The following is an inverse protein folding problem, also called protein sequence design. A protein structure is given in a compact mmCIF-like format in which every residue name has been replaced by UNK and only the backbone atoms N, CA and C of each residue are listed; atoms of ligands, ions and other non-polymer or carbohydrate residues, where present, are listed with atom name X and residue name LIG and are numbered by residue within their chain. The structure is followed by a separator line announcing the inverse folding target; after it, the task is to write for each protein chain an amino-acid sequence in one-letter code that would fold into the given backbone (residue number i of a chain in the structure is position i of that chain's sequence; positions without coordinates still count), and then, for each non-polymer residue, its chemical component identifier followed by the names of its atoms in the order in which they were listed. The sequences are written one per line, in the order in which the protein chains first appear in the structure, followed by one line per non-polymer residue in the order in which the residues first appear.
data_IF_416354879092
#
_entry.id   IF_416354879092
#
_cell.length_a   1.000
_cell.length_b   1.000
_cell.length_c   1.000
_cell.angle_alpha   90.00
_cell.angle_beta   90.00
_cell.angle_gamma   90.00
#
_symmetry.space_group_name_H-M   'P 1'
#
loop_
_entity.id
_entity.type
_entity.pdbx_description
1 polymer ?
#
# COMPACT_ATOMS: atom_id res chain seq x y z
N UNK A 1 15.43 -11.15 -28.73
CA UNK A 1 14.70 -11.99 -27.80
C UNK A 1 14.43 -10.32 -26.87
N UNK A 2 12.95 -10.58 -27.27
CA UNK A 2 12.55 -9.31 -26.18
C UNK A 2 12.72 -9.57 -24.76
N UNK A 3 13.96 -8.59 -24.10
CA UNK A 3 14.17 -8.84 -22.73
C UNK A 3 12.16 -8.57 -22.11
N UNK A 4 11.73 -9.71 -20.93
CA UNK A 4 11.14 -9.53 -20.89
C UNK A 4 10.85 -8.55 -19.65
N UNK A 5 10.29 -7.31 -20.59
CA UNK A 5 9.88 -6.25 -19.47
C UNK A 5 8.89 -7.01 -18.07
N UNK A 6 8.77 -6.83 -16.14
CA UNK A 6 8.50 -6.84 -15.28
C UNK A 6 7.58 -6.05 -14.92
N UNK A 7 6.07 -6.75 -15.27
CA UNK A 7 5.24 -5.65 -15.16
C UNK A 7 4.75 -5.57 -13.61
N UNK A 8 4.77 -4.46 -12.69
CA UNK A 8 4.34 -4.01 -11.16
C UNK A 8 2.81 -3.14 -11.45
N UNK A 9 2.32 -3.57 -9.75
CA UNK A 9 1.22 -2.60 -9.40
C UNK A 9 1.83 -2.58 -8.12
N UNK A 10 1.56 -0.84 -7.67
CA UNK A 10 1.94 -1.13 -6.29
C UNK A 10 0.10 -0.74 -5.56
N UNK A 11 0.15 -1.61 -4.40
CA UNK A 11 -1.05 -0.89 -3.68
C UNK A 11 -0.79 -0.50 -2.44
N UNK A 12 -1.19 0.86 -2.11
CA UNK A 12 -1.02 1.11 -0.83
C UNK A 12 -2.00 1.48 0.38
N UNK A 13 -2.23 0.81 1.61
CA UNK A 13 -2.66 0.96 2.20
C UNK A 13 -1.96 1.82 3.17
N UNK A 14 -3.11 3.62 2.96
CA UNK A 14 -2.28 4.89 3.80
C UNK A 14 -2.54 4.61 5.11
N UNK A 15 -3.66 3.85 5.34
CA UNK A 15 -4.19 3.91 6.62
C UNK A 15 -2.78 3.26 7.78
N UNK A 16 -3.02 2.08 7.32
CA UNK A 16 -1.63 0.85 7.53
C UNK A 16 -0.58 1.55 7.82
N UNK A 17 0.04 2.33 6.51
CA UNK A 17 1.02 3.24 6.34
C UNK A 17 1.09 4.46 7.49
N UNK A 18 0.10 5.02 7.65
CA UNK A 18 0.52 6.45 8.46
C UNK A 18 0.84 5.62 9.51
N UNK A 19 -0.12 4.69 10.52
CA UNK A 19 0.39 4.19 11.55
C UNK A 19 1.53 3.76 11.72
N UNK A 20 2.56 2.57 10.83
CA UNK A 20 3.74 2.38 10.51
C UNK A 20 4.59 3.58 10.35
N UNK A 21 4.39 4.60 10.11
CA UNK A 21 5.63 6.13 9.58
C UNK A 21 5.35 6.45 10.90
N UNK A 22 4.71 6.58 11.84
CA UNK A 22 4.40 6.96 12.80
C UNK A 22 5.25 6.35 13.83
N UNK A 23 5.39 4.68 14.00
CA UNK A 23 6.00 4.17 14.62
C UNK A 23 7.40 4.16 15.00
N UNK A 24 7.76 4.05 13.34
CA UNK A 24 9.05 4.61 12.69
C UNK A 24 9.43 6.24 13.38
N UNK A 25 8.62 6.85 13.10
CA UNK A 25 9.46 8.12 13.19
C UNK A 25 9.70 8.92 12.44
N UNK A 26 9.43 8.65 10.92
CA UNK A 26 9.87 9.11 10.02
C UNK A 26 8.47 8.58 8.93
N UNK A 27 8.66 9.72 7.89
CA UNK A 27 7.53 9.78 6.41
C UNK A 27 8.43 9.27 5.36
N UNK A 28 7.33 8.35 4.26
CA UNK A 28 8.25 8.21 3.34
C UNK A 28 7.75 9.37 2.12
N UNK A 29 8.68 9.77 0.97
CA UNK A 29 7.79 10.43 -0.27
C UNK A 29 6.94 9.48 -1.35
N UNK A 30 6.16 9.45 -0.90
CA UNK A 30 5.82 8.61 -2.55
C UNK A 30 6.06 8.83 -3.93
N UNK A 31 6.89 9.94 -4.46
CA UNK A 31 7.56 10.09 -5.62
C UNK A 31 8.62 8.95 -5.45
N UNK A 32 9.23 8.77 -4.57
CA UNK A 32 10.53 8.05 -4.34
C UNK A 32 10.32 5.90 -4.30
N UNK A 33 9.14 6.08 -3.40
CA UNK A 33 8.23 4.40 -3.65
C UNK A 33 8.44 4.17 -5.42
N UNK A 34 7.60 5.25 -6.53
CA UNK A 34 7.38 5.13 -7.50
C UNK A 34 9.05 4.76 -8.11
N UNK A 35 9.74 5.71 -7.86
CA UNK A 35 11.00 5.74 -8.20
C UNK A 35 12.03 4.11 -7.80
N UNK A 36 11.76 3.70 -6.26
CA UNK A 36 12.48 2.67 -5.99
C UNK A 36 12.11 1.37 -6.32
N UNK A 37 10.61 0.80 -6.49
CA UNK A 37 10.46 -0.05 -7.31
C UNK A 37 10.49 0.00 -8.70
N UNK A 38 10.96 0.77 -9.86
CA UNK A 38 11.19 0.96 -11.24
C UNK A 38 12.40 1.26 -11.78
N UNK A 39 13.32 1.78 -10.33
CA UNK A 39 14.60 1.76 -10.77
C UNK A 39 15.54 0.42 -11.79
N UNK A 40 14.71 -0.89 -11.64
CA UNK A 40 15.23 -1.96 -11.99
C UNK A 40 15.38 -1.96 -13.05
N UNK A 41 16.42 -1.99 -14.28
CA UNK A 41 16.07 -2.41 -15.55
C UNK A 41 15.26 -3.78 -16.29
N UNK A 42 14.19 -3.00 -16.68
CA UNK A 42 13.11 -3.71 -17.17
C UNK A 42 11.74 -3.83 -16.59
N UNK A 43 11.98 -3.12 -15.35
CA UNK A 43 10.56 -3.15 -15.00
C UNK A 43 9.74 -1.97 -15.12
N UNK A 44 8.59 -2.60 -15.37
CA UNK A 44 7.43 -1.38 -16.19
C UNK A 44 6.05 -0.78 -14.82
N UNK A 45 5.65 0.24 -14.52
CA UNK A 45 4.76 0.26 -13.76
C UNK A 45 3.48 0.08 -14.56
N UNK A 46 2.86 -0.30 -13.92
CA UNK A 46 1.67 -0.73 -14.29
C UNK A 46 0.18 -0.09 -14.30
N UNK A 47 -0.04 0.04 -12.70
CA UNK A 47 -0.45 0.92 -11.72
C UNK A 47 -0.04 1.13 -10.76
N UNK A 48 -0.10 2.65 -10.11
CA UNK A 48 -0.19 2.78 -8.28
C UNK A 48 -1.38 3.26 -7.71
N UNK A 49 -1.77 2.44 -6.65
CA UNK A 49 -3.28 2.58 -6.27
C UNK A 49 -2.96 3.02 -4.55
N UNK A 50 -2.80 4.42 -4.10
CA UNK A 50 -3.47 4.59 -2.97
C UNK A 50 -4.63 4.67 -1.90
N UNK A 51 -4.79 4.43 -0.77
CA UNK A 51 -5.72 3.77 -0.50
C UNK A 51 -5.99 4.75 0.77
N UNK A 52 -6.91 5.72 1.30
CA UNK A 52 -7.06 6.97 2.38
C UNK A 52 -8.14 7.16 2.98
N UNK A 53 -8.44 6.59 4.21
CA UNK A 53 -9.22 7.53 4.86
C UNK A 53 -9.41 9.06 5.31
N UNK A 54 -10.58 9.65 5.17
CA UNK A 54 -10.49 11.14 5.57
C UNK A 54 -11.73 11.53 6.47
N UNK A 55 -11.13 12.13 6.96
CA UNK A 55 -12.47 12.90 8.45
C UNK A 55 -13.44 13.34 7.70
N UNK A 56 -12.86 14.48 6.33
CA UNK A 56 -14.29 15.20 5.78
C UNK A 56 -13.77 15.35 4.13
N UNK A 57 -14.49 15.92 3.43
CA UNK A 57 -14.01 16.18 1.91
C UNK A 57 -13.21 17.20 1.60
N UNK A 58 -12.09 17.87 2.99
CA UNK A 58 -10.94 19.48 2.82
C UNK A 58 -10.17 18.81 3.37
N UNK A 59 -9.74 17.25 4.02
CA UNK A 59 -9.24 16.88 4.70
C UNK A 59 -7.70 16.38 3.79
N UNK A 60 -6.63 16.49 4.34
CA UNK A 60 -5.64 16.15 3.29
C UNK A 60 -5.56 16.39 1.95
N UNK A 61 -6.41 17.65 1.28
CA UNK A 61 -6.98 17.61 -0.46
C UNK A 61 -5.20 18.13 -0.69
N UNK A 62 -4.41 18.63 -0.37
CA UNK A 62 -3.22 19.43 -1.07
C UNK A 62 -2.07 17.85 -1.04
N UNK A 63 -1.72 17.09 -0.17
CA UNK A 63 -1.82 15.70 -0.32
C UNK A 63 -2.41 15.19 -1.64
N UNK A 64 -3.54 14.53 -1.20
CA UNK A 64 -4.02 14.00 -2.10
C UNK A 64 -3.88 14.26 -4.34
N UNK A 65 -3.78 15.74 -3.94
CA UNK A 65 -3.76 16.47 -5.28
C UNK A 65 -2.30 16.07 -5.99
N UNK A 66 -1.15 16.00 -4.95
CA UNK A 66 0.04 15.85 -5.18
C UNK A 66 0.29 14.65 -5.59
N UNK A 67 -0.64 13.60 -5.22
CA UNK A 67 -0.20 12.03 -5.18
C UNK A 67 -0.81 11.36 -7.07
N UNK A 68 -1.77 12.20 -6.90
CA UNK A 68 -2.67 12.23 -8.18
C UNK A 68 -1.85 12.83 -9.36
N UNK A 69 -1.17 14.20 -9.32
CA UNK A 69 -0.08 14.52 -9.92
C UNK A 69 1.17 13.94 -9.84
N UNK A 70 1.39 12.76 -9.33
CA UNK A 70 2.60 11.89 -9.43
C UNK A 70 2.50 10.64 -10.22
N UNK A 71 0.93 10.58 -10.69
CA UNK A 71 0.27 9.20 -11.22
C UNK A 71 -0.61 8.19 -10.50
N UNK A 72 -0.64 8.35 -9.27
CA UNK A 72 -1.45 7.76 -8.53
C UNK A 72 -2.91 7.93 -8.66
N UNK A 73 -3.25 6.42 -8.88
CA UNK A 73 -4.89 6.13 -8.49
C UNK A 73 -5.47 6.37 -6.60
N UNK A 74 -6.30 7.68 -7.07
CA UNK A 74 -6.58 8.20 -4.86
C UNK A 74 -7.83 7.44 -4.98
N UNK A 75 -8.04 6.16 -3.86
CA UNK A 75 -9.23 5.72 -3.52
C UNK A 75 -9.20 6.66 -2.00
N UNK A 76 -10.85 7.34 -1.68
CA UNK A 76 -10.57 7.44 -0.63
C UNK A 76 -12.22 7.55 -0.04
N UNK A 77 -12.53 7.08 1.81
CA UNK A 77 -13.61 7.02 2.13
C UNK A 77 -13.72 7.91 3.04
N UNK A 78 -15.20 8.52 3.45
CA UNK A 78 -15.02 9.51 4.48
C UNK A 78 -14.80 8.10 5.91
N UNK A 79 -14.54 8.98 6.96
CA UNK A 79 -14.17 7.95 8.11
C UNK A 79 -15.97 7.99 8.95
N UNK A 80 -16.49 6.74 9.39
CA UNK A 80 -17.52 6.37 10.03
C UNK A 80 -17.22 6.25 11.45
N UNK A 81 -17.82 7.19 12.15
CA UNK A 81 -17.77 7.01 13.64
C UNK A 81 -18.56 5.96 14.54
N UNK A 82 -17.86 5.45 15.25
CA UNK A 82 -18.39 4.20 15.40
C UNK A 82 -18.33 4.50 17.11
N UNK A 83 -19.50 4.97 17.62
CA UNK A 83 -19.71 4.94 19.26
C UNK A 83 -19.37 3.23 19.29
N UNK A 84 -18.57 3.01 20.10
CA UNK A 84 -18.58 1.96 21.49
C UNK A 84 -18.94 1.94 22.76
N UNK A 85 -20.45 1.39 23.14
CA UNK A 85 -21.32 0.97 23.74
C UNK A 85 -20.15 0.83 25.12
N UNK A 86 -19.58 -0.02 24.70
CA UNK A 86 -18.91 -0.87 25.86
C UNK A 86 -17.76 0.39 26.47
N UNK A 87 -17.12 0.76 25.74
CA UNK A 87 -15.87 1.54 26.30
C UNK A 87 -16.43 3.39 26.40
N UNK A 88 -17.22 3.42 26.52
CA UNK A 88 -17.86 4.81 26.01
C UNK A 88 -17.24 6.05 25.00
N UNK A 89 -16.18 5.29 24.09
CA UNK A 89 -15.83 5.82 22.94
C UNK A 89 -16.25 5.87 21.63
N UNK A 90 -15.83 7.01 20.46
CA UNK A 90 -16.08 7.32 19.60
C UNK A 90 -14.63 6.83 19.17
N UNK A 91 -14.67 5.85 17.95
CA UNK A 91 -13.66 5.15 17.29
C UNK A 91 -14.23 6.07 15.59
N UNK A 92 -12.89 6.19 15.05
CA UNK A 92 -13.20 6.07 13.40
C UNK A 92 -12.75 5.73 12.34
N UNK A 93 -13.29 4.37 11.94
CA UNK A 93 -12.50 3.66 10.69
C UNK A 93 -13.12 4.18 9.50
N UNK A 94 -11.85 3.91 8.89
CA UNK A 94 -12.55 3.89 7.56
C UNK A 94 -11.35 2.81 6.86
N UNK A 95 -12.29 1.56 7.14
CA UNK A 95 -11.54 0.34 6.15
C UNK A 95 -11.73 0.29 4.82
N UNK A 96 -10.46 0.02 3.73
CA UNK A 96 -10.43 0.24 2.21
C UNK A 96 -9.97 -0.89 2.22
N UNK A 97 -9.70 -2.32 2.51
CA UNK A 97 -9.43 -3.65 2.33
C UNK A 97 -10.28 -4.47 1.23
N UNK A 98 -11.74 -4.25 1.24
CA UNK A 98 -12.20 -4.67 0.10
C UNK A 98 -12.02 -4.01 -1.44
N UNK A 99 -11.73 -2.34 -1.53
CA UNK A 99 -11.49 -1.98 -2.25
C UNK A 99 -10.01 -1.94 -3.07
N UNK A 100 -9.12 -2.25 -1.94
CA UNK A 100 -7.82 -2.91 -2.34
C UNK A 100 -8.09 -3.79 -3.02
N UNK A 101 -8.60 -5.16 -2.32
CA UNK A 101 -8.82 -6.47 -2.57
C UNK A 101 -9.22 -6.45 -4.22
N UNK A 102 -10.46 -5.50 -4.51
CA UNK A 102 -10.96 -5.55 -5.84
C UNK A 102 -10.25 -4.78 -6.78
N UNK A 103 -9.50 -4.16 -6.74
CA UNK A 103 -8.88 -3.24 -7.93
C UNK A 103 -7.24 -4.24 -7.78
N UNK A 104 -6.73 -4.43 -6.80
CA UNK A 104 -5.93 -5.98 -7.09
C UNK A 104 -6.35 -6.75 -8.34
N UNK A 105 -7.65 -7.52 -7.84
CA UNK A 105 -8.12 -8.72 -8.59
C UNK A 105 -8.97 -8.00 -10.10
N UNK A 106 -9.18 -6.77 -10.15
CA UNK A 106 -9.11 -6.18 -11.75
C UNK A 106 -8.52 -5.68 -12.72
N UNK A 107 -7.22 -5.94 -11.57
CA UNK A 107 -6.21 -5.15 -12.50
C UNK A 107 -5.38 -6.84 -12.84
N UNK A 108 -5.40 -7.55 -12.55
CA UNK A 108 -4.81 -8.99 -12.26
C UNK A 108 -3.49 -9.13 -13.78
N UNK A 109 -4.54 -9.51 -14.27
CA UNK A 109 -3.82 -9.43 -15.60
C UNK A 109 -3.19 -8.95 -16.50
N UNK A 110 -2.73 -7.13 -15.72
CA UNK A 110 -2.11 -6.48 -16.25
C UNK A 110 -0.76 -6.39 -15.71
N UNK A 111 -0.63 -6.97 -14.55
CA UNK A 111 1.21 -7.20 -13.70
C UNK A 111 1.31 -8.46 -13.70
N UNK A 112 3.15 -8.55 -13.03
CA UNK A 112 3.17 -9.93 -13.04
C UNK A 112 3.39 -10.19 -11.55
N UNK A 113 3.75 -9.23 -11.01
CA UNK A 113 4.27 -8.85 -9.42
C UNK A 113 3.07 -7.80 -9.03
N UNK A 114 2.91 -7.99 -7.86
CA UNK A 114 1.69 -6.88 -6.42
C UNK A 114 3.23 -6.40 -5.72
N UNK A 115 3.37 -5.38 -5.06
CA UNK A 115 3.57 -4.49 -4.29
C UNK A 115 2.78 -3.95 -3.58
N UNK A 116 2.35 -4.93 -2.24
CA UNK A 116 1.38 -4.43 -1.17
C UNK A 116 1.84 -3.72 -0.10
N UNK A 117 1.81 -2.66 0.05
CA UNK A 117 2.23 -1.83 1.34
C UNK A 117 0.99 -1.80 2.35
N UNK A 118 1.15 -2.99 3.08
CA UNK A 118 0.14 -3.33 4.31
C UNK A 118 0.79 -4.10 5.15
N UNK A 119 1.02 -4.16 6.72
CA UNK A 119 1.19 -5.28 7.97
C UNK A 119 -0.62 -5.80 8.28
N UNK A 120 -1.35 -5.68 7.25
CA UNK A 120 -2.80 -6.29 7.63
C UNK A 120 -2.66 -7.92 7.32
N UNK A 121 -3.37 -8.40 8.08
CA UNK A 121 -3.51 -9.94 8.45
C UNK A 121 -4.95 -10.54 7.35
N UNK A 122 -5.79 -9.19 6.97
CA UNK A 122 -6.77 -9.50 6.28
C UNK A 122 -6.55 -10.22 4.95
N UNK A 123 -5.06 -9.41 4.39
CA UNK A 123 -5.08 -9.59 2.63
C UNK A 123 -4.51 -11.01 2.50
N UNK A 124 -3.97 -11.73 3.56
CA UNK A 124 -3.37 -13.41 3.42
C UNK A 124 -4.27 -13.85 2.49
N UNK A 125 -5.87 -14.06 2.85
CA UNK A 125 -6.31 -15.09 1.56
C UNK A 125 -6.78 -14.18 0.29
N UNK A 126 -6.40 -13.03 -0.32
CA UNK A 126 -6.31 -12.05 -1.42
C UNK A 126 -4.96 -12.45 -1.90
N UNK A 127 -4.08 -12.63 -1.50
CA UNK A 127 -2.37 -12.90 -2.05
C UNK A 127 -2.16 -14.31 -2.25
N UNK A 128 -3.26 -15.40 -1.14
CA UNK A 128 -2.79 -16.04 -1.78
C UNK A 128 -3.44 -16.93 -3.09
N UNK A 129 -4.48 -16.34 -2.98
CA UNK A 129 -5.20 -16.58 -4.53
C UNK A 129 -4.79 -15.77 -5.86
N UNK A 130 -4.01 -14.69 -5.40
CA UNK A 130 -3.25 -13.98 -6.29
C UNK A 130 -2.12 -14.96 -6.87
N UNK A 131 -1.13 -15.49 -6.14
CA UNK A 131 0.07 -16.57 -6.16
C UNK A 131 -0.86 -17.41 -7.22
N UNK A 132 -1.49 -18.43 -6.79
CA UNK A 132 -2.69 -18.91 -7.73
C UNK A 132 -3.00 -18.47 -9.26
N UNK A 133 -2.67 -16.77 -9.48
CA UNK A 133 -2.29 -16.72 -10.55
C UNK A 133 -1.47 -16.30 -11.48
N UNK A 134 -0.57 -16.94 -10.77
CA UNK A 134 1.00 -16.58 -11.16
C UNK A 134 1.40 -14.98 -11.22
N UNK A 135 0.57 -14.41 -9.91
CA UNK A 135 1.22 -13.43 -9.54
C UNK A 135 2.42 -13.25 -8.43
N UNK A 136 3.53 -12.90 -8.33
CA UNK A 136 4.37 -12.83 -7.45
C UNK A 136 4.11 -11.46 -6.48
N UNK A 137 4.09 -12.00 -5.15
CA UNK A 137 3.69 -10.87 -3.89
C UNK A 137 5.20 -10.56 -3.37
N UNK A 138 5.30 -8.88 -3.04
CA UNK A 138 6.01 -8.46 -2.56
C UNK A 138 5.06 -7.62 -1.55
N UNK A 139 5.71 -8.11 -0.23
CA UNK A 139 4.53 -7.13 0.94
C UNK A 139 6.14 -5.89 1.54
N UNK A 140 5.26 -4.89 1.58
CA UNK A 140 5.97 -3.79 2.61
C UNK A 140 5.38 -3.69 3.78
N UNK A 141 6.54 -3.37 4.82
CA UNK A 141 5.34 -3.12 5.98
C UNK A 141 6.91 -3.07 7.37
N UNK A 142 6.36 -2.49 8.16
CA UNK A 142 7.25 -2.50 9.52
C UNK A 142 8.01 -3.64 10.13
N UNK A 143 8.67 -4.14 10.58
CA UNK A 143 8.87 -5.01 11.61
C UNK A 143 7.70 -5.32 12.78
N UNK A 144 7.50 -6.30 13.40
CA UNK A 144 6.35 -6.15 14.30
C UNK A 144 5.40 -5.29 14.04
N UNK A 145 5.15 -4.73 13.00
CA UNK A 145 3.83 -4.72 12.33
C UNK A 145 3.17 -5.14 11.26
N UNK A 146 3.76 -6.35 10.76
CA UNK A 146 3.24 -7.29 9.72
C UNK A 146 2.79 -8.55 10.44
N UNK A 147 0.90 -9.24 10.33
CA UNK A 147 0.65 -10.35 10.86
C UNK A 147 1.12 -11.26 10.26
N UNK A 148 1.59 -12.58 11.58
CA UNK A 148 2.20 -13.77 11.20
C UNK A 148 1.75 -14.28 9.85
N UNK A 149 0.92 -14.56 9.68
CA UNK A 149 -0.27 -15.44 8.64
C UNK A 149 0.21 -14.61 6.96
N UNK A 150 -0.29 -13.37 6.90
CA UNK A 150 0.42 -12.61 5.89
C UNK A 150 1.88 -12.48 5.44
N UNK A 151 2.64 -12.63 6.63
CA UNK A 151 4.39 -12.48 5.99
C UNK A 151 4.31 -14.11 6.03
N UNK A 152 3.94 -15.19 6.15
CA UNK A 152 4.27 -16.62 5.65
C UNK A 152 3.18 -16.60 4.18
N UNK A 153 2.67 -16.08 3.90
CA UNK A 153 1.88 -16.65 2.45
C UNK A 153 2.62 -15.60 1.49
N UNK A 154 3.60 -14.15 1.97
CA UNK A 154 3.87 -13.17 0.87
C UNK A 154 5.47 -14.15 0.45
N UNK A 155 5.61 -13.98 -0.83
CA UNK A 155 6.62 -14.26 -1.55
C UNK A 155 8.19 -13.57 -1.10
N UNK A 156 7.61 -12.45 -0.81
CA UNK A 156 9.15 -11.44 -0.80
C UNK A 156 8.89 -10.61 0.41
N UNK A 157 9.19 -10.46 1.67
CA UNK A 157 9.21 -9.42 2.63
C UNK A 157 9.88 -8.32 2.45
N UNK A 158 9.55 -7.02 2.83
CA UNK A 158 10.76 -5.99 2.97
C UNK A 158 10.29 -5.09 3.71
N UNK A 159 11.20 -5.22 5.11
CA UNK A 159 10.77 -4.13 5.79
C UNK A 159 10.98 -2.89 5.45
N UNK A 160 9.74 -1.94 6.12
CA UNK A 160 10.14 -0.42 5.26
C UNK A 160 11.15 0.24 5.74
N UNK A 161 11.78 -0.14 7.14
CA UNK A 161 13.37 0.52 7.70
C UNK A 161 14.34 0.29 6.74
N UNK A 162 14.41 -1.04 6.23
CA UNK A 162 15.43 -1.20 5.27
C UNK A 162 15.41 -0.61 3.66
N UNK A 163 14.69 0.10 3.68
CA UNK A 163 14.95 0.78 2.51
C UNK A 163 14.87 2.54 2.82
N UNK A 164 14.59 2.91 3.85
CA UNK A 164 14.80 3.77 4.50
C UNK A 164 15.51 4.88 3.83
N UNK A 165 16.63 5.07 3.60
CA UNK A 165 17.70 5.75 2.99
C UNK A 165 17.15 6.12 1.57
N UNK A 166 16.43 5.42 0.78
CA UNK A 166 16.27 5.62 -0.59
C UNK A 166 14.36 5.75 -0.76
N UNK A 167 13.43 5.88 0.06
CA UNK A 167 12.45 6.36 0.15
C UNK A 167 11.84 7.71 1.76
N UNK A 168 12.78 8.15 2.02
CA UNK A 168 12.46 8.70 3.13
C UNK A 168 12.14 10.07 2.59
N UNK A 169 11.61 10.75 3.09
CA UNK A 169 11.19 12.16 2.48
C UNK A 169 12.32 13.02 3.11
N UNK A 170 13.34 13.86 2.27
CA UNK A 170 14.06 14.63 2.57
C UNK A 170 13.72 16.02 2.91
N UNK A 171 14.09 16.63 3.77
CA UNK A 171 13.32 18.09 3.93
C UNK A 171 14.28 18.71 3.21
N UNK A 172 13.67 19.63 2.50
CA UNK A 172 14.19 20.52 1.84
C UNK A 172 13.99 21.66 2.37
#
# INVERSE_FOLDING_TARGET
MKALSERISIFIDGNNMFYAQQKNGWFFDPRRILSYFTNEPGVKLCNAFWYTGLKDAQDQRGFRDALISLGYTVRYKILKEYYDDSSGRYSQKANLDIEIVIDMFNTVEQYDRVILFSGDGDFERAIELLRSKNTHITVVSTEGMIARELRNATDRYIDLNAIRDQIEKSEF
#
